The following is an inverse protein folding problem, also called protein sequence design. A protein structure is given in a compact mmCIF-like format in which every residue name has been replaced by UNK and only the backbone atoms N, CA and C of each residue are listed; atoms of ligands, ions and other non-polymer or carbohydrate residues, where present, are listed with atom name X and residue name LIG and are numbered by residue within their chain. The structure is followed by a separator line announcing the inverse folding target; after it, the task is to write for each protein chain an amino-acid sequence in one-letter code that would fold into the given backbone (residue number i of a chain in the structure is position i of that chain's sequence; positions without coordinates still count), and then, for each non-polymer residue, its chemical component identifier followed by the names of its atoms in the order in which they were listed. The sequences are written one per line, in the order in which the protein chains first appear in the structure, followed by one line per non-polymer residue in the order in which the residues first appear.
data_IF_393950358418
#
_entry.id   IF_393950358418
#
_cell.length_a   1.000
_cell.length_b   1.000
_cell.length_c   1.000
_cell.angle_alpha   90.00
_cell.angle_beta   90.00
_cell.angle_gamma   90.00
#
_symmetry.space_group_name_H-M   'P 1'
#
loop_
_entity.id
_entity.type
_entity.pdbx_description
1 polymer ?
#
# COMPACT_ATOMS: atom_id res chain seq x y z
N UNK A 1 -11.17 14.25 4.02
CA UNK A 1 -11.90 13.92 5.59
C UNK A 1 -11.70 12.91 5.60
N UNK A 2 -10.90 12.22 6.96
CA UNK A 2 -10.91 11.08 7.59
C UNK A 2 -12.40 10.04 7.34
N UNK A 3 -11.50 9.12 6.91
CA UNK A 3 -12.90 7.72 7.30
C UNK A 3 -12.14 6.51 7.59
N UNK A 4 -12.83 6.40 9.32
CA UNK A 4 -12.08 4.98 10.17
C UNK A 4 -13.06 3.98 10.38
N UNK A 5 -12.57 3.00 9.67
CA UNK A 5 -13.50 1.50 9.81
C UNK A 5 -13.13 1.19 10.44
N UNK A 6 -14.20 0.63 11.66
CA UNK A 6 -14.03 -0.35 12.72
C UNK A 6 -14.92 -1.38 13.27
N UNK A 7 -14.38 -1.78 14.37
CA UNK A 7 -15.37 -2.84 14.73
C UNK A 7 -15.95 -2.11 16.60
N UNK A 8 -17.17 -2.19 16.25
CA UNK A 8 -17.32 -1.70 17.87
C UNK A 8 -18.87 -2.16 18.09
N UNK A 9 -19.24 -2.71 19.50
CA UNK A 9 -20.05 -3.83 20.05
C UNK A 9 -20.49 -4.76 19.08
N UNK A 10 -19.61 -5.23 18.31
CA UNK A 10 -20.11 -6.81 17.24
C UNK A 10 -20.08 -5.99 16.19
N UNK A 11 -20.51 -4.42 15.93
CA UNK A 11 -20.62 -4.32 14.37
C UNK A 11 -19.81 -3.40 13.34
N UNK A 12 -19.06 -3.63 12.44
CA UNK A 12 -18.54 -3.01 12.11
C UNK A 12 -19.25 -1.11 11.52
N UNK A 13 -18.76 -0.76 11.44
CA UNK A 13 -18.89 1.00 10.74
C UNK A 13 -17.82 1.79 10.70
N UNK A 14 -18.54 2.75 10.06
CA UNK A 14 -17.34 3.85 9.62
C UNK A 14 -18.09 5.32 10.39
N UNK A 15 -16.60 6.10 10.14
CA UNK A 15 -17.03 7.77 10.78
C UNK A 15 -15.80 8.41 10.86
N UNK A 16 -16.14 9.61 11.39
CA UNK A 16 -14.92 10.32 10.85
C UNK A 16 -14.01 10.69 12.25
N UNK A 17 -14.64 9.53 13.17
CA UNK A 17 -13.56 9.99 15.26
C UNK A 17 -13.86 7.97 15.11
N UNK A 18 -12.73 7.09 16.23
CA UNK A 18 -13.58 6.44 16.92
C UNK A 18 -14.16 7.11 18.41
N UNK A 19 -15.40 5.79 18.22
CA UNK A 19 -15.98 5.60 19.36
C UNK A 19 -14.85 4.85 20.71
N UNK A 20 -15.08 5.29 21.70
CA UNK A 20 -13.58 4.55 22.94
C UNK A 20 -14.15 3.13 22.83
N UNK A 21 -12.80 2.07 23.08
CA UNK A 21 -12.51 0.55 22.57
C UNK A 21 -13.22 0.32 21.04
N UNK A 22 -13.31 1.17 20.22
CA UNK A 22 -13.41 0.59 18.45
C UNK A 22 -11.77 -0.01 18.74
N UNK A 23 -12.07 -0.70 17.65
CA UNK A 23 -11.20 -1.90 16.94
C UNK A 23 -11.30 -1.44 15.99
N UNK A 24 -9.91 -0.83 15.18
CA UNK A 24 -9.60 -0.18 13.64
C UNK A 24 -9.49 -1.12 13.03
N UNK A 25 -10.38 -1.44 11.60
CA UNK A 25 -10.23 -2.77 10.99
C UNK A 25 -9.15 -1.66 9.49
N UNK A 26 -8.78 -2.54 8.82
CA UNK A 26 -8.35 -2.10 7.32
C UNK A 26 -9.58 -1.22 6.90
N UNK A 27 -8.97 -0.23 6.05
CA UNK A 27 -10.12 0.93 5.92
C UNK A 27 -10.95 0.61 4.48
N UNK A 28 -10.49 -0.52 4.16
CA UNK A 28 -11.54 -1.11 2.65
C UNK A 28 -11.28 -2.75 2.67
N UNK A 29 -12.45 -3.14 2.04
CA UNK A 29 -12.19 -4.71 2.23
C UNK A 29 -12.12 -4.90 0.54
N UNK A 30 -10.86 -5.29 -0.51
CA UNK A 30 -10.81 -4.98 -1.39
C UNK A 30 -11.07 -6.37 -2.01
N UNK A 31 -11.68 -5.89 -3.82
CA UNK A 31 -12.06 -7.13 -5.04
C UNK A 31 -10.33 -7.46 -4.90
N UNK A 32 -9.91 -6.61 -5.51
CA UNK A 32 -8.24 -7.03 -5.94
C UNK A 32 -7.58 -5.99 -5.53
N UNK A 33 -6.12 -6.17 -5.38
CA UNK A 33 -5.22 -5.61 -5.26
C UNK A 33 -4.20 -5.13 -6.17
N UNK A 34 -3.92 -4.39 -6.88
CA UNK A 34 -3.34 -4.04 -8.26
C UNK A 34 -2.15 -3.10 -7.19
N UNK A 35 -0.88 -3.79 -7.74
CA UNK A 35 0.30 -3.10 -7.17
C UNK A 35 1.49 -2.56 -8.53
N UNK A 36 2.24 -1.50 -8.18
CA UNK A 36 2.83 -0.72 -9.09
C UNK A 36 4.50 -1.31 -8.44
N UNK A 37 5.60 -2.43 -9.41
CA UNK A 37 6.89 -2.08 -9.16
C UNK A 37 7.59 -1.41 -9.85
N UNK A 38 8.45 -0.67 -8.83
CA UNK A 38 9.63 0.18 -9.73
C UNK A 38 9.01 1.54 -10.03
N UNK A 39 8.10 1.84 -9.43
CA UNK A 39 7.61 3.33 -9.47
C UNK A 39 8.62 4.77 -9.41
N UNK A 40 9.89 4.39 -8.30
CA UNK A 40 10.78 5.20 -7.96
C UNK A 40 12.27 4.65 -8.77
N UNK A 41 12.75 6.20 -9.57
CA UNK A 41 13.82 5.67 -9.95
C UNK A 41 14.85 4.99 -9.47
N UNK A 42 15.48 5.99 -8.17
CA UNK A 42 16.07 5.60 -7.28
C UNK A 42 15.89 4.37 -6.79
N UNK A 43 14.84 3.44 -6.25
CA UNK A 43 14.29 2.14 -5.98
C UNK A 43 14.25 1.38 -6.82
N UNK A 44 14.36 2.03 -8.44
CA UNK A 44 14.30 0.32 -9.46
C UNK A 44 16.15 0.40 -9.35
N UNK A 45 16.87 1.82 -9.22
CA UNK A 45 18.56 1.98 -9.38
C UNK A 45 18.77 0.82 -8.00
N UNK A 46 18.40 0.74 -6.78
CA UNK A 46 19.21 0.02 -5.42
C UNK A 46 18.83 -1.45 -5.97
N UNK A 47 17.90 -1.97 -6.65
CA UNK A 47 17.53 -3.44 -6.80
C UNK A 47 18.14 -4.05 -8.08
N UNK A 48 19.06 -3.06 -8.89
CA UNK A 48 20.17 -3.07 -10.19
C UNK A 48 19.45 -3.21 -11.11
N UNK A 49 17.83 -2.55 -11.01
CA UNK A 49 17.20 -2.40 -12.30
C UNK A 49 16.75 -0.91 -13.30
N UNK A 50 16.76 -1.10 -14.14
CA UNK A 50 16.29 0.29 -14.91
C UNK A 50 15.04 0.79 -14.72
N UNK A 51 14.76 2.01 -14.94
CA UNK A 51 13.49 2.67 -14.62
C UNK A 51 12.36 2.15 -15.64
N UNK A 52 11.29 1.66 -15.57
CA UNK A 52 10.71 0.99 -16.65
C UNK A 52 10.25 1.83 -17.38
N UNK A 53 9.98 1.95 -18.41
CA UNK A 53 8.73 2.69 -19.94
C UNK A 53 7.46 2.43 -19.36
N UNK A 54 7.00 1.54 -18.81
CA UNK A 54 5.54 0.99 -18.60
C UNK A 54 5.30 0.68 -17.35
N UNK A 55 4.78 0.55 -16.42
CA UNK A 55 3.91 -0.09 -15.19
C UNK A 55 4.04 -1.24 -15.00
N UNK A 56 4.94 -1.61 -13.71
CA UNK A 56 5.20 -3.29 -14.11
C UNK A 56 3.64 -3.65 -12.77
N UNK A 57 2.83 -4.33 -13.32
CA UNK A 57 1.92 -4.79 -12.64
C UNK A 57 2.08 -5.91 -11.82
N UNK A 58 1.05 -6.04 -10.76
CA UNK A 58 1.37 -7.63 -10.24
C UNK A 58 0.41 -7.02 -8.81
N UNK A 59 -0.17 -8.34 -8.68
CA UNK A 59 -1.22 -8.41 -7.78
C UNK A 59 -0.91 -9.04 -6.29
N UNK A 60 -1.41 -8.68 -4.90
CA UNK A 60 -1.49 -9.55 -4.06
C UNK A 60 -2.67 -9.90 -3.60
N UNK A 61 -3.15 -11.15 -3.09
CA UNK A 61 -4.50 -11.33 -2.70
C UNK A 61 -5.79 -10.67 -1.78
N UNK A 62 -6.59 -10.20 -2.02
CA UNK A 62 -7.13 -9.93 -0.68
C UNK A 62 -6.93 -10.61 1.02
N UNK A 63 -6.74 -11.97 0.64
CA UNK A 63 -6.49 -12.13 2.38
C UNK A 63 -4.73 -11.57 2.62
N UNK A 64 -3.92 -11.13 2.43
CA UNK A 64 -2.94 -10.37 2.27
C UNK A 64 -3.41 -8.85 3.32
N UNK A 65 -4.40 -8.69 3.52
CA UNK A 65 -4.76 -7.59 3.83
C UNK A 65 -4.57 -7.66 5.21
N UNK A 66 -3.71 -6.21 6.02
CA UNK A 66 -3.51 -6.46 7.89
C UNK A 66 -4.15 -5.03 7.75
N UNK A 67 -4.93 -4.96 9.50
CA UNK A 67 -5.46 -3.75 10.04
C UNK A 67 -4.22 -2.97 10.19
N UNK A 68 -3.91 -1.71 10.72
CA UNK A 68 -3.41 -0.99 11.79
C UNK A 68 -3.35 -1.65 13.55
N UNK A 69 -1.65 -1.54 13.60
CA UNK A 69 -1.68 -2.30 14.88
C UNK A 69 -1.62 -3.78 14.64
N UNK A 70 -2.20 -4.76 13.45
CA UNK A 70 -1.67 -5.83 13.66
C UNK A 70 -0.37 -6.67 13.23
N UNK A 71 0.00 -7.56 13.30
CA UNK A 71 0.97 -8.85 13.34
C UNK A 71 1.58 -8.83 11.82
N UNK A 72 2.50 -8.55 11.19
CA UNK A 72 2.86 -8.85 10.22
C UNK A 72 3.88 -10.39 10.48
N UNK A 73 3.49 -11.60 9.79
CA UNK A 73 3.85 -12.89 10.39
C UNK A 73 5.00 -12.84 9.05
N UNK A 74 5.93 -13.13 9.30
CA UNK A 74 7.01 -13.95 8.75
C UNK A 74 7.10 -15.28 8.42
N UNK A 75 6.56 -15.67 7.33
CA UNK A 75 6.82 -16.86 6.37
C UNK A 75 8.07 -17.60 7.14
N UNK A 76 7.59 -18.86 7.66
CA UNK A 76 9.01 -19.94 8.09
C UNK A 76 9.56 -20.50 6.61
N UNK A 77 9.40 -20.31 5.16
CA UNK A 77 9.66 -20.83 4.22
C UNK A 77 10.63 -19.33 3.28
N UNK A 78 10.39 -18.02 4.46
CA UNK A 78 11.54 -16.89 3.54
C UNK A 78 12.70 -16.84 4.39
N UNK A 79 13.74 -16.80 4.05
CA UNK A 79 14.89 -16.45 4.85
C UNK A 79 15.28 -14.43 5.02
N UNK A 80 14.30 -13.67 4.11
CA UNK A 80 14.25 -12.40 4.33
C UNK A 80 12.87 -11.99 3.51
N UNK A 81 12.39 -11.50 4.70
CA UNK A 81 10.96 -10.63 4.59
C UNK A 81 11.42 -8.87 4.49
N UNK A 82 11.11 -8.00 3.31
CA UNK A 82 11.54 -6.81 3.52
C UNK A 82 10.12 -6.01 3.80
N UNK A 83 10.07 -4.74 3.89
CA UNK A 83 8.88 -3.47 4.29
C UNK A 83 9.58 -2.56 2.57
N UNK A 84 8.04 -2.44 2.35
CA UNK A 84 7.78 -1.18 1.26
C UNK A 84 7.03 0.25 1.66
N UNK A 85 6.96 0.95 2.37
CA UNK A 85 6.03 2.29 2.51
C UNK A 85 5.53 2.61 0.89
N UNK A 86 3.70 2.43 1.04
CA UNK A 86 3.67 3.24 -0.38
C UNK A 86 2.36 3.99 0.19
N UNK A 87 1.97 4.59 -0.58
CA UNK A 87 0.44 5.10 -0.65
C UNK A 87 -0.35 3.86 -1.51
N UNK A 88 -1.21 4.70 -1.29
CA UNK A 88 -2.30 3.25 -1.46
C UNK A 88 -3.48 4.20 -2.23
N UNK A 89 -4.03 4.03 -3.25
CA UNK A 89 -5.32 4.69 -3.73
C UNK A 89 -6.64 3.82 -3.69
N UNK A 90 -7.71 3.97 -3.14
CA UNK A 90 -8.52 2.80 -3.25
C UNK A 90 -9.36 3.63 -4.11
N UNK A 91 -10.32 2.65 -4.75
CA UNK A 91 -11.33 3.13 -6.14
C UNK A 91 -12.52 3.28 -5.50
N UNK A 92 -13.50 3.99 -5.52
CA UNK A 92 -14.73 4.58 -4.81
C UNK A 92 -16.12 4.74 -6.13
N UNK A 93 -15.79 4.37 -7.57
CA UNK A 93 -16.61 4.14 -8.89
C UNK A 93 -15.65 2.92 -9.66
N UNK A 94 -16.81 2.37 -10.20
CA UNK A 94 -16.23 1.64 -11.25
C UNK A 94 -15.59 2.03 -12.47
N UNK A 95 -14.23 2.11 -12.57
CA UNK A 95 -13.16 2.43 -13.60
C UNK A 95 -13.14 1.60 -14.68
N UNK A 96 -13.84 1.83 -16.03
CA UNK A 96 -13.33 1.24 -17.26
C UNK A 96 -12.36 2.41 -18.40
N UNK A 97 -11.47 2.30 -18.73
CA UNK A 97 -10.81 2.65 -19.66
C UNK A 97 -11.13 4.91 -19.29
N UNK A 98 -10.45 5.04 -17.91
CA UNK A 98 -10.73 6.03 -17.41
C UNK A 98 -9.30 7.20 -18.15
N UNK A 99 -9.70 8.28 -18.42
CA UNK A 99 -8.50 9.07 -18.87
C UNK A 99 -7.91 10.00 -17.49
N UNK A 100 -6.70 10.14 -17.61
CA UNK A 100 -6.17 10.43 -16.72
C UNK A 100 -6.35 11.98 -16.06
N UNK A 101 -7.24 12.64 -16.53
CA UNK A 101 -7.83 13.63 -16.41
C UNK A 101 -8.60 13.54 -15.51
N UNK A 102 -9.59 12.91 -15.31
CA UNK A 102 -11.13 12.56 -14.82
C UNK A 102 -10.58 11.37 -13.53
N UNK A 103 -9.05 10.97 -13.20
CA UNK A 103 -9.32 9.66 -12.30
C UNK A 103 -9.77 9.93 -11.15
N UNK A 104 -9.92 11.43 -10.70
CA UNK A 104 -10.03 11.39 -9.17
C UNK A 104 -11.42 11.64 -8.79
N UNK A 105 -12.07 11.26 -9.89
CA UNK A 105 -13.75 11.18 -9.94
C UNK A 105 -14.24 9.59 -9.50
N UNK A 106 -13.43 8.84 -9.98
CA UNK A 106 -13.15 7.23 -9.19
C UNK A 106 -12.74 6.99 -8.16
N UNK A 107 -11.53 7.89 -7.49
CA UNK A 107 -11.25 7.59 -6.50
C UNK A 107 -11.83 7.90 -4.94
N UNK A 108 -11.87 6.88 -3.78
CA UNK A 108 -12.48 7.34 -2.89
C UNK A 108 -11.87 7.86 -1.96
N UNK A 109 -10.51 7.36 -1.95
CA UNK A 109 -9.46 8.25 -0.71
C UNK A 109 -8.04 7.27 -1.30
N UNK A 110 -7.29 8.33 -0.10
CA UNK A 110 -6.09 7.26 -0.12
C UNK A 110 -5.56 6.99 1.21
N UNK A 111 -5.20 5.98 1.71
CA UNK A 111 -4.10 5.26 2.79
C UNK A 111 -3.13 5.04 2.74
N UNK A 112 -2.22 5.06 4.17
CA UNK A 112 -0.81 4.61 4.02
C UNK A 112 -0.68 2.47 3.75
N UNK A 113 0.33 2.26 2.94
CA UNK A 113 0.25 0.87 3.06
C UNK A 113 1.32 0.45 3.19
N UNK A 114 1.67 -0.71 3.03
CA UNK A 114 3.18 -1.37 3.27
C UNK A 114 2.99 -2.80 2.21
N UNK A 115 3.18 -2.63 1.40
CA UNK A 115 3.66 -3.99 0.12
C UNK A 115 5.15 -4.87 0.78
N UNK A 116 4.90 -5.49 1.93
CA UNK A 116 5.64 -6.77 2.26
C UNK A 116 5.85 -7.76 1.52
N UNK A 117 7.20 -7.78 1.14
CA UNK A 117 7.94 -8.51 0.07
C UNK A 117 8.96 -10.02 1.16
N UNK A 118 8.63 -11.63 0.20
CA UNK A 118 9.59 -12.31 0.36
C UNK A 118 10.77 -12.00 -0.32
N UNK A 119 11.75 -11.28 0.01
CA UNK A 119 12.82 -11.11 -1.09
C UNK A 119 13.50 -12.41 -1.74
N UNK A 120 14.04 -12.92 -1.26
CA UNK A 120 14.22 -14.10 -1.23
C UNK A 120 13.46 -15.03 -2.42
N UNK A 121 12.46 -15.09 -2.26
CA UNK A 121 11.14 -15.89 -2.88
C UNK A 121 10.44 -15.28 -4.21
N UNK A 122 10.57 -13.37 -4.00
CA UNK A 122 11.13 -12.75 -5.45
C UNK A 122 12.31 -12.72 -6.51
N UNK A 123 13.18 -13.21 -6.07
CA UNK A 123 14.19 -13.55 -7.05
C UNK A 123 14.02 -14.56 -7.29
N UNK A 124 13.22 -15.78 -6.56
CA UNK A 124 13.93 -17.23 -7.33
C UNK A 124 12.31 -17.73 -8.26
N UNK A 125 11.06 -17.03 -8.05
CA UNK A 125 10.14 -16.83 -8.67
C UNK A 125 9.90 -15.96 -9.89
N UNK A 126 9.29 -16.79 -11.19
CA UNK A 126 9.07 -15.49 -12.09
C UNK A 126 8.04 -14.84 -12.36
N UNK A 127 6.81 -15.01 -11.31
CA UNK A 127 6.32 -14.42 -10.69
C UNK A 127 5.84 -14.36 -9.49
N UNK A 128 5.63 -12.63 -9.12
CA UNK A 128 5.49 -12.05 -7.79
C UNK A 128 4.43 -12.83 -6.57
N UNK A 129 3.78 -13.64 -7.13
CA UNK A 129 2.26 -14.01 -6.67
C UNK A 129 2.91 -14.62 -5.03
N UNK A 130 3.23 -15.36 -5.08
CA UNK A 130 4.12 -16.09 -3.66
C UNK A 130 4.96 -15.25 -2.94
N UNK A 131 5.78 -14.25 -3.41
CA UNK A 131 6.43 -13.26 -3.00
C UNK A 131 5.75 -12.21 -1.95
N UNK A 132 4.97 -11.79 -2.54
CA UNK A 132 3.92 -10.39 -2.06
C UNK A 132 2.45 -11.34 -1.58
N UNK A 133 1.99 -12.16 -1.22
CA UNK A 133 0.74 -12.90 -0.86
C UNK A 133 0.63 -13.92 -0.24
N UNK A 134 1.70 -13.47 0.75
CA UNK A 134 1.26 -13.98 1.98
C UNK A 134 0.33 -13.24 2.65
N UNK A 135 -0.63 -14.20 3.41
CA UNK A 135 -1.53 -13.41 5.08
C UNK A 135 -0.52 -12.79 5.43
N UNK A 136 -1.00 -11.56 6.04
CA UNK A 136 -0.09 -10.04 6.49
C UNK A 136 0.71 -9.68 5.53
N UNK A 137 0.88 -9.44 4.37
CA UNK A 137 1.79 -8.66 3.89
C UNK A 137 1.17 -7.52 3.04
N UNK A 138 -0.15 -7.18 3.41
CA UNK A 138 -0.68 -5.86 2.91
C UNK A 138 -1.07 -4.95 4.34
N UNK A 139 -0.46 -4.44 5.31
CA UNK A 139 -0.79 -3.75 5.89
C UNK A 139 -1.57 -2.38 5.09
N UNK A 140 -2.62 -1.72 5.59
CA UNK A 140 -3.19 -0.74 5.40
C UNK A 140 -3.92 -0.11 6.34
N UNK A 141 -3.98 1.36 6.42
CA UNK A 141 -4.04 2.28 7.15
C UNK A 141 -3.45 3.46 7.57
N UNK A 142 -4.04 3.90 8.98
CA UNK A 142 -5.15 3.41 9.49
C UNK A 142 -6.43 4.30 9.05
N UNK A 143 -6.58 4.94 8.51
CA UNK A 143 -8.02 5.39 7.78
C UNK A 143 -8.01 5.93 6.57
N UNK A 144 -9.11 6.33 5.73
CA UNK A 144 -9.11 6.08 4.38
C UNK A 144 -9.47 8.01 4.49
N UNK A 145 -8.41 8.56 4.01
CA UNK A 145 -8.29 10.43 3.41
C UNK A 145 -9.23 10.39 2.23
N UNK A 146 -10.26 11.45 2.57
CA UNK A 146 -11.37 11.50 0.93
C UNK A 146 -10.94 12.94 0.01
N UNK A 147 -9.97 13.47 0.82
CA UNK A 147 -9.79 14.82 0.25
C UNK A 147 -8.59 15.33 0.76
N UNK A 148 -7.81 14.96 -0.47
CA UNK A 148 -6.05 15.15 0.11
C UNK A 148 -5.30 15.02 -1.36
N UNK A 149 -4.83 15.93 -2.12
CA UNK A 149 -3.96 16.37 -3.18
C UNK A 149 -2.63 15.67 -2.55
N UNK A 150 -2.66 14.51 -3.48
CA UNK A 150 -1.54 13.72 -3.56
C UNK A 150 -0.32 13.64 -4.45
N UNK A 151 -0.33 14.96 -5.21
CA UNK A 151 1.03 15.63 -6.07
C UNK A 151 2.13 15.39 -5.41
N UNK A 152 2.11 15.76 -3.99
CA UNK A 152 3.85 15.83 -3.89
C UNK A 152 3.46 15.87 -1.84
N UNK A 153 3.08 14.57 -1.35
CA UNK A 153 3.51 13.92 -0.05
C UNK A 153 4.76 13.35 0.32
N UNK A 154 4.91 13.66 1.20
CA UNK A 154 6.33 13.69 2.23
C UNK A 154 5.61 11.76 2.91
N UNK A 155 6.56 10.68 2.84
CA UNK A 155 6.60 9.20 2.48
C UNK A 155 7.75 9.02 3.42
N UNK A 156 7.90 8.54 4.52
CA UNK A 156 8.63 7.99 5.69
C UNK A 156 8.27 6.63 6.07
N UNK A 157 9.27 5.75 6.08
CA UNK A 157 9.45 4.31 6.42
C UNK A 157 10.47 4.25 7.63
N UNK A 158 9.86 4.02 8.98
CA UNK A 158 10.67 3.67 9.72
C UNK A 158 10.83 2.03 10.46
N UNK A 159 12.02 1.51 10.67
CA UNK A 159 11.84 0.37 11.62
C UNK A 159 12.46 0.74 12.74
N UNK A 160 11.44 0.35 14.05
CA UNK A 160 11.73 0.72 15.54
C UNK A 160 12.30 2.24 15.58
N UNK A 161 11.95 3.09 15.24
CA UNK A 161 12.11 4.29 15.51
C UNK A 161 13.01 5.56 14.47
N UNK A 162 14.01 4.12 13.63
CA UNK A 162 14.76 4.50 13.07
C UNK A 162 14.23 4.61 11.36
N UNK A 163 14.38 6.30 10.91
CA UNK A 163 14.25 6.08 9.10
C UNK A 163 14.82 5.36 8.65
N UNK A 164 14.22 4.60 7.40
CA UNK A 164 14.60 3.99 6.62
C UNK A 164 14.71 4.42 5.33
N UNK A 165 13.33 4.70 4.84
CA UNK A 165 12.96 5.17 3.52
C UNK A 165 12.43 6.72 3.80
N UNK A 166 12.75 7.28 3.12
CA UNK A 166 12.52 9.13 2.74
C UNK A 166 12.18 9.23 1.71
N UNK A 167 11.11 9.23 0.56
CA UNK A 167 10.84 10.01 -0.25
C UNK A 167 9.36 10.66 -0.48
N UNK A 168 9.33 11.08 -1.81
CA UNK A 168 8.30 12.22 -2.20
C UNK A 168 7.35 11.44 -3.24
N UNK A 169 5.71 11.47 -2.81
CA UNK A 169 4.67 11.15 -4.32
C UNK A 169 5.20 11.85 -5.68
N UNK A 170 5.11 12.83 -5.81
CA UNK A 170 6.22 13.29 -6.89
C UNK A 170 7.14 12.89 -7.38
N UNK A 171 7.66 11.98 -6.18
CA UNK A 171 9.29 11.41 -7.64
C UNK A 171 8.69 10.26 -7.63
N UNK A 172 7.25 9.93 -7.89
CA UNK A 172 7.03 8.44 -8.94
C UNK A 172 7.25 8.85 -10.18
N UNK A 173 7.64 7.91 -10.92
CA UNK A 173 8.00 8.10 -12.31
C UNK A 173 6.25 8.08 -12.97
N UNK A 174 5.06 7.19 -12.43
CA UNK A 174 3.70 7.16 -12.88
C UNK A 174 3.19 7.68 -11.58
N UNK A 175 2.19 8.75 -12.50
CA UNK A 175 1.64 9.68 -11.58
C UNK A 175 0.40 8.60 -10.92
N UNK A 176 -0.50 9.01 -10.24
CA UNK A 176 -1.41 8.39 -9.61
C UNK A 176 -2.63 8.43 -10.45
N UNK A 177 -2.81 9.65 -11.60
CA UNK A 177 -3.62 9.71 -12.58
C UNK A 177 -3.50 9.17 -13.74
N UNK A 178 -2.18 8.77 -13.84
CA UNK A 178 -2.07 7.81 -15.18
C UNK A 178 -1.86 6.39 -14.63
N UNK A 179 -1.95 5.99 -13.52
CA UNK A 179 -1.60 4.42 -12.89
C UNK A 179 -3.47 4.26 -12.88
N UNK A 180 -4.59 4.81 -12.62
CA UNK A 180 -6.24 4.95 -12.78
C UNK A 180 -6.08 4.20 -14.12
N UNK A 181 -5.55 5.31 -14.94
CA UNK A 181 -5.72 5.27 -16.47
C UNK A 181 -5.27 4.27 -16.92
N UNK A 182 -4.07 3.56 -16.85
CA UNK A 182 -3.36 2.77 -17.61
C UNK A 182 -4.03 1.35 -17.10
N UNK A 183 -4.24 1.07 -15.37
CA UNK A 183 -4.59 0.13 -15.23
C UNK A 183 -6.40 -0.07 -15.37
N UNK A 184 -7.33 1.01 -15.67
CA UNK A 184 -8.45 0.85 -15.92
C UNK A 184 -8.63 0.26 -17.68
N UNK A 185 -7.31 0.56 -18.65
CA UNK A 185 -7.56 0.52 -19.66
C UNK A 185 -7.61 -0.84 -19.94
N UNK A 186 -6.86 -1.69 -18.86
CA UNK A 186 -6.06 -3.27 -19.02
C UNK A 186 -7.34 -3.98 -18.18
N UNK A 187 -7.92 -3.53 -17.19
CA UNK A 187 -8.91 -4.22 -16.14
C UNK A 187 -9.98 -2.92 -15.69
N UNK A 188 -10.95 -3.57 -15.40
CA UNK A 188 -12.65 -2.78 -14.84
C UNK A 188 -11.76 -2.68 -13.34
N UNK A 189 -11.86 -1.54 -12.66
CA UNK A 189 -11.43 -1.46 -11.42
C UNK A 189 -12.97 -1.36 -10.84
N UNK A 190 -13.44 -2.35 -9.17
CA UNK A 190 -14.28 -1.60 -8.58
C UNK A 190 -14.57 -0.76 -7.39
N UNK A 191 -15.70 -0.65 -6.84
CA UNK A 191 -15.69 0.14 -5.28
C UNK A 191 -14.66 -1.08 -4.42
N UNK A 192 -13.87 -0.46 -3.82
CA UNK A 192 -13.15 -0.82 -2.91
C UNK A 192 -11.84 -1.89 -3.62
N UNK A 193 -11.67 -1.36 -4.73
CA UNK A 193 -10.39 -2.42 -5.24
C UNK A 193 -9.53 -1.26 -5.04
N UNK A 194 -8.05 -1.73 -4.45
CA UNK A 194 -6.39 -1.22 -3.91
C UNK A 194 -5.63 -0.99 -5.17
N UNK A 195 -5.26 0.29 -5.46
CA UNK A 195 -3.49 0.21 -6.07
C UNK A 195 -2.59 0.69 -5.11
N UNK A 196 -1.89 0.27 -5.03
CA UNK A 196 -0.51 0.39 -4.38
C UNK A 196 0.29 0.85 -5.61
N UNK A 197 0.71 2.20 -5.48
CA UNK A 197 1.46 2.61 -5.86
C UNK A 197 3.12 2.85 -6.10
N UNK A 198 3.53 1.69 -5.41
CA UNK A 198 5.48 2.07 -5.81
C UNK A 198 6.29 2.41 -4.28
N UNK A 199 7.20 1.93 -3.86
CA UNK A 199 7.72 2.54 -2.62
C UNK A 199 9.10 3.31 -3.23
N UNK A 200 9.85 4.18 -2.48
CA UNK A 200 11.14 5.19 -2.52
C UNK A 200 11.92 3.72 -2.18
N UNK A 201 13.31 4.06 -2.16
CA UNK A 201 14.30 3.40 -2.12
C UNK A 201 14.34 3.58 -0.53
N UNK A 202 15.73 2.63 -0.22
CA UNK A 202 15.55 2.38 1.46
C UNK A 202 14.85 1.28 1.74
N UNK A 203 14.36 0.25 0.76
CA UNK A 203 13.57 -0.85 1.58
C UNK A 203 14.39 -1.76 2.29
N UNK A 204 14.27 -3.11 3.22
CA UNK A 204 15.08 -3.21 4.18
C UNK A 204 14.42 -4.75 5.27
N UNK A 205 15.03 -5.74 5.63
CA UNK A 205 14.72 -6.84 6.31
C UNK A 205 13.82 -6.25 7.38
N UNK A 206 12.72 -6.87 7.82
CA UNK A 206 12.04 -6.66 8.68
C UNK A 206 12.00 -8.06 10.10
N UNK A 207 12.74 -8.07 11.15
CA UNK A 207 12.52 -9.07 11.73
C UNK A 207 11.83 -9.29 12.93
N UNK A 208 12.01 -10.86 13.49
CA UNK A 208 10.84 -11.26 14.57
C UNK A 208 10.93 -9.48 16.15
N UNK A 209 9.85 -9.38 16.44
CA UNK A 209 10.24 -8.19 17.48
C UNK A 209 10.24 -6.53 16.72
N UNK A 210 10.24 -6.62 15.69
CA UNK A 210 10.16 -5.47 14.94
C UNK A 210 8.92 -4.19 15.02
N UNK A 211 8.93 -3.39 15.61
CA UNK A 211 7.78 -2.17 14.67
C UNK A 211 8.57 -1.60 13.54
N UNK A 212 7.11 -1.19 12.47
CA UNK A 212 7.29 -0.55 11.15
C UNK A 212 6.27 0.08 11.21
N UNK A 213 6.81 1.21 10.55
CA UNK A 213 5.75 2.62 10.71
C UNK A 213 5.37 2.66 9.24
N UNK A 214 4.94 3.18 8.44
CA UNK A 214 4.31 3.80 7.47
C UNK A 214 3.73 5.01 7.81
N UNK A 215 4.83 6.37 7.20
CA UNK A 215 3.91 7.65 7.56
C UNK A 215 4.08 8.53 5.95
N UNK A 216 2.63 9.36 5.86
CA UNK A 216 2.50 9.84 4.56
C UNK A 216 2.26 11.23 5.05
N UNK A 217 2.41 12.12 4.61
CA UNK A 217 1.71 13.75 5.36
C UNK A 217 0.42 13.63 5.04
N UNK A 218 -0.47 13.86 5.56
CA UNK A 218 -2.17 13.99 5.54
C UNK A 218 -3.04 12.22 6.19
N UNK A 219 -2.05 11.73 5.97
CA UNK A 219 -2.47 10.18 5.85
C UNK A 219 -2.35 9.97 7.27
N UNK A 220 -0.92 10.02 8.29
CA UNK A 220 -0.94 9.66 9.41
C UNK A 220 -0.38 8.45 9.37
N UNK A 221 0.17 7.58 10.79
CA UNK A 221 1.37 6.30 10.72
C UNK A 221 0.35 5.01 10.83
N UNK A 222 0.37 4.71 9.71
CA UNK A 222 0.33 2.85 9.71
C UNK A 222 1.43 2.09 10.18
N UNK A 223 1.09 1.85 11.79
CA UNK A 223 1.92 0.90 12.77
C UNK A 223 1.75 -0.58 12.67
N UNK A 224 2.64 -1.68 12.37
CA UNK A 224 2.72 -2.76 12.55
C UNK A 224 3.92 -3.35 13.49
N UNK A 225 3.30 -4.34 14.33
CA UNK A 225 4.37 -5.24 14.45
C UNK A 225 5.02 -6.52 13.88
N UNK A 226 6.15 -7.07 13.96
CA UNK A 226 6.46 -7.85 13.29
C UNK A 226 6.80 -9.66 14.18
N UNK A 227 6.29 -10.07 13.73
CA UNK A 227 6.66 -12.07 14.22
C UNK A 227 7.14 -12.74 13.22
#
# INVERSE_FOLDING_TARGET
MKVFRYLHQGRIAEASALPQGATILPPVVPGKIVCVGRNYADHAKELGNEAPKEPLLFFKPPSSVLAHEGIIVRPAVSERVDFEGELAIVIGREATRVQAGNWRDYVRGFTCANDVTARDLQKKDVQFTRAKGFDTFCPLGPWLETELDVKDLRLVTRVNGETRQEGRTSQMIFSCGFLVEYISAIMTLVPGDVILTGTPAGVGPLNAGDAVEVEIEGLGVLRNAVA
#
